data_IF_236772159728
#
_entry.id   IF_236772159728
#
_cell.length_a   1.000
_cell.length_b   1.000
_cell.length_c   1.000
_cell.angle_alpha   90.00
_cell.angle_beta   90.00
_cell.angle_gamma   90.00
#
_symmetry.space_group_name_H-M   'P 1'
#
loop_
_entity.id
_entity.type
_entity.pdbx_description
1 polymer ?
#
# COMPACT_ATOMS: atom_id res chain seq x y z
N UNK A 1 17.27 -3.75 52.36
CA UNK A 1 16.46 -4.03 51.04
C UNK A 1 15.98 -3.20 49.94
N UNK A 2 16.70 -3.15 49.03
CA UNK A 2 16.16 -1.87 47.79
C UNK A 2 15.81 -2.73 46.70
N UNK A 3 14.64 -2.34 46.06
CA UNK A 3 13.94 -2.36 45.07
C UNK A 3 14.20 -1.43 43.92
N UNK A 4 14.62 -2.55 43.12
CA UNK A 4 15.17 -1.09 41.72
C UNK A 4 14.24 -1.65 41.09
N UNK A 5 13.06 -0.51 40.23
CA UNK A 5 12.51 -0.51 39.53
C UNK A 5 12.36 -0.99 38.28
N UNK A 6 11.73 -1.75 37.31
CA UNK A 6 12.59 -1.94 36.14
C UNK A 6 12.59 -0.46 35.15
N UNK A 7 13.42 0.01 34.44
CA UNK A 7 13.52 1.03 33.13
C UNK A 7 12.58 0.52 32.31
N UNK A 8 11.50 1.72 32.30
CA UNK A 8 10.64 1.32 30.91
C UNK A 8 11.30 1.50 29.49
N UNK A 9 11.30 0.05 29.10
CA UNK A 9 12.08 0.18 27.61
C UNK A 9 11.45 1.44 26.85
N UNK A 10 11.49 2.43 26.45
CA UNK A 10 11.24 3.52 25.61
C UNK A 10 10.90 2.98 24.07
N UNK A 11 9.96 2.52 23.93
CA UNK A 11 9.25 1.82 23.06
C UNK A 11 9.75 2.83 21.84
N UNK A 12 11.01 2.40 21.24
CA UNK A 12 10.73 3.17 19.87
C UNK A 12 9.68 2.87 18.77
N UNK A 13 8.64 3.85 18.58
CA UNK A 13 7.47 3.59 17.41
C UNK A 13 8.65 3.42 16.27
N UNK A 14 7.86 2.59 15.33
CA UNK A 14 8.81 2.21 13.77
C UNK A 14 7.72 2.88 13.27
N UNK A 15 8.48 3.71 12.37
CA UNK A 15 8.27 4.96 11.42
C UNK A 15 7.07 4.08 10.57
N UNK A 16 8.06 2.85 10.00
CA UNK A 16 7.07 2.11 8.90
C UNK A 16 5.48 1.57 9.19
N UNK A 17 5.24 2.18 10.52
CA UNK A 17 3.56 1.58 10.61
C UNK A 17 2.82 2.73 10.43
N UNK A 18 3.60 4.11 10.79
CA UNK A 18 3.28 5.32 10.38
C UNK A 18 2.78 5.55 9.27
N UNK A 19 3.74 5.01 8.65
CA UNK A 19 3.82 5.15 6.97
C UNK A 19 2.88 4.97 6.38
N UNK A 20 2.71 3.83 6.20
CA UNK A 20 1.83 2.48 6.00
C UNK A 20 0.11 3.28 5.94
N UNK A 21 -0.02 3.54 7.62
CA UNK A 21 -1.11 3.81 7.89
C UNK A 21 -1.56 5.07 6.77
N UNK A 22 -0.24 5.90 6.90
CA UNK A 22 -1.15 6.96 6.05
C UNK A 22 -1.14 7.37 4.87
N UNK A 23 -0.44 6.32 4.07
CA UNK A 23 -0.79 5.86 2.80
C UNK A 23 -1.78 5.46 2.68
N UNK A 24 -2.18 4.31 3.18
CA UNK A 24 -3.87 3.43 3.20
C UNK A 24 -4.67 5.09 3.21
N UNK A 25 -4.72 5.87 4.34
CA UNK A 25 -5.48 7.29 4.38
C UNK A 25 -5.65 7.57 2.98
N UNK A 26 -4.44 8.14 2.61
CA UNK A 26 -4.25 8.81 1.37
C UNK A 26 -4.91 7.92 -0.04
N UNK A 27 -4.69 7.03 0.02
CA UNK A 27 -5.42 5.36 -0.85
C UNK A 27 -6.66 6.04 -1.03
N UNK A 28 -7.04 6.00 0.07
CA UNK A 28 -8.71 6.18 0.28
C UNK A 28 -9.36 7.21 -0.50
N UNK A 29 -8.55 8.50 -0.35
CA UNK A 29 -9.10 10.07 -0.96
C UNK A 29 -8.45 9.90 -2.62
N UNK A 30 -7.52 9.26 -3.01
CA UNK A 30 -6.71 9.14 -4.21
C UNK A 30 -8.08 9.06 -5.53
N UNK A 31 -7.59 9.19 -6.78
CA UNK A 31 -8.09 9.09 -8.00
C UNK A 31 -7.37 8.22 -8.63
N UNK A 32 -8.38 7.12 -8.71
CA UNK A 32 -8.14 5.76 -9.34
C UNK A 32 -8.41 5.80 -10.87
N UNK A 33 -7.54 5.01 -11.23
CA UNK A 33 -7.26 4.73 -12.40
C UNK A 33 -7.91 2.98 -12.72
N UNK A 34 -8.98 2.49 -13.51
CA UNK A 34 -9.19 1.19 -13.61
C UNK A 34 -8.37 0.57 -14.91
N UNK A 35 -8.11 -0.70 -15.15
CA UNK A 35 -7.43 -1.00 -15.92
C UNK A 35 -8.46 -1.28 -16.69
N UNK A 36 -8.16 -1.31 -18.53
CA UNK A 36 -8.79 -1.41 -19.39
C UNK A 36 -8.98 -2.57 -20.42
N UNK A 37 -8.91 -3.70 -19.63
CA UNK A 37 -9.08 -4.94 -19.75
C UNK A 37 -10.71 -5.71 -19.97
N UNK A 38 -11.65 -4.67 -21.02
CA UNK A 38 -13.32 -5.08 -20.78
C UNK A 38 -12.88 -6.23 -21.18
N UNK A 39 -13.13 -7.36 -20.62
CA UNK A 39 -13.98 -8.82 -21.21
C UNK A 39 -14.90 -8.69 -19.59
N UNK A 40 -15.74 -9.11 -19.93
CA UNK A 40 -17.36 -9.01 -19.22
C UNK A 40 -16.63 -9.89 -17.76
N UNK A 41 -15.51 -10.92 -18.16
CA UNK A 41 -15.43 -11.85 -16.46
C UNK A 41 -14.29 -11.15 -16.15
N UNK A 42 -13.73 -10.32 -16.76
CA UNK A 42 -12.10 -9.80 -15.64
C UNK A 42 -12.44 -9.56 -14.33
N UNK A 43 -11.72 -9.59 -13.53
CA UNK A 43 -11.56 -8.74 -11.75
C UNK A 43 -11.03 -7.93 -12.88
N UNK A 44 -11.45 -6.60 -12.65
CA UNK A 44 -10.62 -5.53 -12.81
C UNK A 44 -9.59 -4.49 -12.38
N UNK A 45 -8.64 -4.24 -11.47
CA UNK A 45 -7.62 -3.97 -11.20
C UNK A 45 -7.21 -2.45 -11.35
N UNK A 46 -7.49 -1.77 -10.16
CA UNK A 46 -7.38 -0.15 -10.54
C UNK A 46 -6.14 0.11 -9.89
N UNK A 47 -5.60 1.31 -10.01
CA UNK A 47 -4.42 2.40 -9.92
C UNK A 47 -4.78 3.28 -9.32
N UNK A 48 -3.83 3.88 -8.05
CA UNK A 48 -4.00 5.15 -7.93
C UNK A 48 -2.26 5.52 -7.44
N UNK A 49 -2.22 6.86 -7.67
CA UNK A 49 -0.58 7.20 -7.17
C UNK A 49 -0.94 7.93 -5.72
N UNK A 50 0.18 7.67 -5.15
CA UNK A 50 0.17 8.34 -4.04
C UNK A 50 1.28 8.84 -3.46
N UNK A 51 1.71 9.47 -2.46
CA UNK A 51 3.11 10.08 -2.35
C UNK A 51 4.22 9.06 -2.06
N UNK A 52 5.12 8.99 -2.82
CA UNK A 52 6.51 8.33 -2.85
C UNK A 52 5.62 6.63 -3.41
N UNK A 53 4.62 6.01 -3.74
CA UNK A 53 4.00 5.11 -4.02
C UNK A 53 3.45 4.84 -4.98
N UNK A 54 2.61 3.59 -5.21
CA UNK A 54 1.56 3.24 -5.96
C UNK A 54 0.86 2.34 -5.30
N UNK A 55 -0.72 2.59 -5.27
CA UNK A 55 -1.53 1.82 -4.88
C UNK A 55 -2.61 0.98 -5.89
N UNK A 56 -2.93 -0.45 -5.36
CA UNK A 56 -3.79 -1.33 -6.37
C UNK A 56 -4.68 -1.62 -5.58
N UNK A 57 -5.32 -1.81 -6.31
CA UNK A 57 -7.10 -2.84 -5.06
C UNK A 57 -7.40 -3.68 -6.45
N UNK A 58 -8.44 -4.23 -5.83
CA UNK A 58 -9.59 -4.91 -6.91
C UNK A 58 -10.73 -4.09 -7.03
N UNK A 59 -11.12 -3.83 -8.42
CA UNK A 59 -12.26 -2.80 -8.04
C UNK A 59 -13.59 -2.99 -7.83
N UNK A 60 -13.69 -4.16 -7.27
CA UNK A 60 -14.94 -5.23 -6.99
C UNK A 60 -14.52 -4.98 -5.35
N UNK A 61 -13.96 -4.59 -4.70
CA UNK A 61 -13.71 -4.27 -2.84
C UNK A 61 -12.92 -3.69 -3.13
N UNK A 62 -13.43 -2.02 -2.98
CA UNK A 62 -12.65 -1.10 -3.07
C UNK A 62 -12.43 -0.23 -1.63
N UNK A 63 -13.05 -1.19 -1.11
CA UNK A 63 -12.78 -1.06 0.75
C UNK A 63 -11.81 -2.32 1.12
N UNK A 64 -11.45 -3.25 0.75
CA UNK A 64 -10.51 -4.49 0.76
C UNK A 64 -9.02 -4.50 0.83
N UNK A 65 -8.52 -4.90 0.76
CA UNK A 65 -6.81 -5.22 1.09
C UNK A 65 -6.27 -4.58 -0.27
N UNK A 66 -5.17 -3.35 0.01
CA UNK A 66 -4.49 -2.76 -1.02
C UNK A 66 -3.31 -3.37 -0.93
N UNK A 67 -2.28 -3.47 -2.48
CA UNK A 67 -1.03 -3.49 -2.01
C UNK A 67 -0.69 -1.51 -2.19
N UNK A 68 0.57 -1.63 -1.70
CA UNK A 68 1.15 -0.69 -1.93
C UNK A 68 2.63 -0.86 -1.98
N UNK A 69 3.55 -0.49 -2.80
CA UNK A 69 4.47 -0.41 -3.17
C UNK A 69 5.09 0.83 -3.79
N UNK A 70 6.49 0.91 -3.61
CA UNK A 70 7.48 2.23 -4.14
C UNK A 70 6.96 2.43 -5.53
N UNK A 71 7.92 3.51 -5.76
CA UNK A 71 7.34 3.92 -7.38
C UNK A 71 8.37 3.19 -7.97
N UNK A 72 9.64 3.06 -7.26
CA UNK A 72 10.83 2.31 -7.66
C UNK A 72 10.31 0.23 -7.97
N UNK A 73 10.07 -0.17 -7.11
CA UNK A 73 9.71 -1.82 -6.95
C UNK A 73 8.10 -1.70 -8.22
N UNK A 74 7.65 -0.38 -8.09
CA UNK A 74 6.42 -1.12 -9.04
C UNK A 74 6.77 -0.88 -10.42
N UNK A 75 7.31 -0.12 -10.65
CA UNK A 75 8.61 0.07 -11.78
C UNK A 75 9.05 -1.61 -12.50
N UNK A 76 9.73 -2.02 -11.58
CA UNK A 76 10.45 -3.18 -11.73
C UNK A 76 9.24 -4.31 -12.19
N UNK A 77 8.13 -3.72 -11.14
CA UNK A 77 7.34 -4.97 -11.22
C UNK A 77 6.44 -5.20 -12.82
N UNK A 78 6.28 -3.69 -13.11
CA UNK A 78 5.17 -3.23 -14.40
C UNK A 78 6.45 -3.92 -15.55
N UNK A 79 7.57 -3.56 -15.72
CA UNK A 79 8.33 -3.66 -16.84
C UNK A 79 8.66 -5.75 -16.82
N UNK A 80 9.00 -6.05 -15.45
CA UNK A 80 9.10 -7.78 -15.42
C UNK A 80 7.51 -8.18 -16.08
N UNK A 81 6.16 -7.98 -15.57
CA UNK A 81 5.31 -8.39 -16.69
C UNK A 81 5.02 -8.46 -17.99
N UNK A 82 5.49 -6.99 -18.15
CA UNK A 82 5.51 -6.67 -19.59
C UNK A 82 6.14 -7.43 -20.42
N UNK A 83 7.71 -8.29 -20.31
CA UNK A 83 8.63 -8.91 -20.76
C UNK A 83 8.13 -10.23 -20.64
N UNK A 84 7.01 -10.92 -19.84
CA UNK A 84 6.26 -11.94 -19.96
C UNK A 84 5.46 -12.49 -21.04
#
# INVERSE_FOLDING_TARGET
MAWVAPHQARQRRTVSGDFENTLNRVASTSVWVASRRKTEMASTIEVAGVPQAVAIRDSKDPDGPRLIMSLTDFRRFATTIKNF
#
